data_IF_878555266730
#
_entry.id   IF_878555266730
#
_cell.length_a   1.000
_cell.length_b   1.000
_cell.length_c   1.000
_cell.angle_alpha   90.00
_cell.angle_beta   90.00
_cell.angle_gamma   90.00
#
_symmetry.space_group_name_H-M   'P 1'
#
loop_
_entity.id
_entity.type
_entity.pdbx_description
1 polymer ?
#
# COMPACT_ATOMS: atom_id res chain seq x y z
N UNK A 1 25.18 -3.99 5.78
CA UNK A 1 24.16 -4.46 5.46
C UNK A 1 23.12 -4.03 4.97
N UNK A 2 23.11 -4.01 3.19
CA UNK A 2 22.50 -2.78 2.71
C UNK A 2 21.63 -3.16 2.74
N UNK A 3 20.49 -1.88 3.18
CA UNK A 3 18.93 -1.88 3.45
C UNK A 3 18.34 -1.89 2.34
N UNK A 4 17.17 -2.78 2.05
CA UNK A 4 16.32 -2.94 0.48
C UNK A 4 15.53 -1.88 0.93
N UNK A 5 15.64 -0.76 0.37
CA UNK A 5 15.11 0.64 0.34
C UNK A 5 14.40 1.01 -0.86
N UNK A 6 13.81 -0.10 -0.93
CA UNK A 6 12.27 0.35 -2.04
C UNK A 6 11.40 1.84 -1.38
N UNK A 7 11.97 2.44 -1.67
CA UNK A 7 12.25 4.24 -0.92
C UNK A 7 10.57 4.91 -1.19
N UNK A 8 9.32 3.68 -0.86
CA UNK A 8 8.17 4.20 -0.82
C UNK A 8 7.40 4.43 0.39
N UNK A 9 7.22 5.31 0.59
CA UNK A 9 6.15 5.49 2.33
C UNK A 9 4.76 5.29 1.61
N UNK A 10 4.32 4.31 2.40
CA UNK A 10 2.86 4.10 2.30
C UNK A 10 2.58 5.13 1.90
N UNK A 11 1.24 5.33 0.85
CA UNK A 11 0.52 6.44 0.46
C UNK A 11 -0.18 6.54 1.96
N UNK A 12 -1.00 6.22 2.26
CA UNK A 12 -1.94 6.26 3.49
C UNK A 12 -1.55 6.25 4.89
N UNK A 13 -0.14 5.35 4.92
CA UNK A 13 0.04 5.42 6.41
C UNK A 13 1.35 6.08 6.52
N UNK A 14 2.46 6.29 5.50
CA UNK A 14 3.74 7.20 5.30
C UNK A 14 4.75 6.01 5.84
N UNK A 15 4.11 4.81 6.99
CA UNK A 15 5.45 4.05 6.86
C UNK A 15 5.78 2.61 5.80
N UNK A 16 6.92 2.32 5.79
CA UNK A 16 7.45 1.36 4.93
C UNK A 16 6.54 0.66 4.28
N UNK A 17 6.67 0.42 2.95
CA UNK A 17 5.90 -0.27 2.20
C UNK A 17 6.14 -1.96 2.08
N UNK A 18 7.80 -2.11 2.60
CA UNK A 18 8.56 -3.21 2.78
C UNK A 18 8.34 -4.19 1.25
N UNK A 19 7.72 -3.33 -0.22
CA UNK A 19 7.96 -3.89 -1.42
C UNK A 19 8.91 -4.80 -1.71
N UNK A 20 8.99 -5.92 -1.78
CA UNK A 20 10.49 -6.81 -2.44
C UNK A 20 10.07 -7.27 -4.03
N UNK A 21 9.14 -6.91 -4.50
CA UNK A 21 9.04 -6.97 -5.87
C UNK A 21 9.98 -6.97 -6.98
N UNK A 22 10.40 -6.36 -6.61
CA UNK A 22 12.06 -6.50 -7.61
C UNK A 22 13.25 -7.50 -6.97
N UNK A 23 13.05 -7.98 -5.93
CA UNK A 23 14.01 -9.19 -5.71
C UNK A 23 12.77 -10.63 -6.40
N UNK A 24 11.74 -10.29 -6.93
CA UNK A 24 11.17 -11.46 -6.83
C UNK A 24 9.97 -12.16 -6.17
N UNK A 25 10.00 -11.78 -4.61
CA UNK A 25 9.48 -12.24 -3.38
C UNK A 25 8.65 -11.78 -2.51
N UNK A 26 7.66 -10.41 -3.06
CA UNK A 26 6.97 -9.68 -2.30
C UNK A 26 5.87 -10.49 -1.85
N UNK A 27 5.28 -9.88 -0.59
CA UNK A 27 4.44 -10.59 -0.29
C UNK A 27 3.34 -10.23 -1.08
N UNK A 28 3.08 -9.10 -1.75
CA UNK A 28 1.97 -8.31 -2.42
C UNK A 28 1.27 -9.68 -3.52
N UNK A 29 2.82 -10.50 -4.35
CA UNK A 29 2.25 -11.25 -5.60
C UNK A 29 1.37 -12.48 -4.23
N UNK A 30 1.24 -12.88 -3.00
CA UNK A 30 0.00 -13.38 -2.79
C UNK A 30 -1.11 -12.74 -2.04
N UNK A 31 -0.66 -11.90 -1.97
CA UNK A 31 -2.27 -11.13 -0.91
C UNK A 31 -2.66 -10.15 -1.88
N UNK A 32 -3.86 -10.51 -2.33
CA UNK A 32 -4.88 -9.39 -3.11
C UNK A 32 -4.82 -7.74 -3.04
N UNK A 33 -4.58 -7.11 -3.39
CA UNK A 33 -4.50 -5.72 -3.19
C UNK A 33 -6.22 -5.55 -3.69
N UNK A 34 -6.71 -4.49 -3.19
CA UNK A 34 -8.15 -4.47 -3.69
C UNK A 34 -8.18 -3.28 -4.73
N UNK A 35 -8.50 -3.39 -5.81
CA UNK A 35 -8.98 -2.29 -6.59
C UNK A 35 -9.79 -0.99 -6.21
N UNK A 36 -10.50 -1.38 -5.53
CA UNK A 36 -11.19 -0.11 -4.50
C UNK A 36 -10.30 1.00 -3.50
N UNK A 37 -9.79 0.50 -2.94
CA UNK A 37 -8.44 0.95 -2.40
C UNK A 37 -7.50 1.65 -3.23
N UNK A 38 -6.81 1.10 -4.52
CA UNK A 38 -5.91 1.53 -5.44
C UNK A 38 -6.79 2.92 -6.13
N UNK A 39 -8.22 3.28 -6.37
CA UNK A 39 -8.46 4.79 -6.39
C UNK A 39 -8.40 5.50 -5.21
N UNK A 40 -8.05 5.16 -4.29
CA UNK A 40 -7.75 6.06 -2.85
C UNK A 40 -6.57 6.59 -2.97
N UNK A 41 -5.65 6.12 -3.98
CA UNK A 41 -4.26 6.28 -3.62
C UNK A 41 -4.02 7.79 -4.80
N UNK A 42 -3.71 8.55 -4.28
CA UNK A 42 -3.15 9.83 -5.15
C UNK A 42 -2.90 9.66 -6.79
N UNK A 43 -3.30 10.62 -7.44
CA UNK A 43 -2.95 10.09 -8.80
C UNK A 43 -1.80 10.26 -8.96
N UNK A 44 -0.87 11.19 -8.60
CA UNK A 44 0.63 11.69 -8.30
C UNK A 44 1.36 10.36 -7.69
N UNK A 45 0.83 9.47 -7.33
CA UNK A 45 1.25 8.43 -6.37
C UNK A 45 0.75 7.06 -7.63
N UNK A 46 0.12 7.35 -7.56
CA UNK A 46 -0.68 5.55 -8.87
C UNK A 46 0.32 4.85 -9.45
N UNK A 47 0.75 3.65 -9.13
CA UNK A 47 1.56 2.72 -9.75
C UNK A 47 2.85 3.20 -9.37
N UNK A 48 3.55 4.05 -9.10
CA UNK A 48 4.45 4.49 -8.52
C UNK A 48 5.41 4.00 -7.17
N UNK A 49 3.87 4.07 -5.92
CA UNK A 49 4.18 3.47 -4.71
C UNK A 49 3.27 2.43 -4.51
N UNK A 50 4.04 1.32 -3.62
CA UNK A 50 3.18 0.78 -3.25
C UNK A 50 2.47 1.05 -1.85
N UNK A 51 1.27 0.12 -2.01
CA UNK A 51 0.73 -0.08 -0.37
C UNK A 51 1.18 -0.68 0.21
N UNK A 52 1.42 -0.74 1.98
CA UNK A 52 2.50 -1.75 2.97
C UNK A 52 0.90 -2.90 3.35
N UNK A 53 1.40 -4.15 3.53
CA UNK A 53 0.42 -5.09 3.95
C UNK A 53 -0.64 -4.65 4.73
N UNK A 54 0.00 -3.44 5.93
CA UNK A 54 -0.49 -3.40 6.55
C UNK A 54 -1.79 -2.57 6.69
N UNK A 55 -1.87 -1.83 5.57
CA UNK A 55 -2.87 -0.94 5.01
C UNK A 55 -4.05 -1.62 4.08
N UNK A 56 -3.34 -2.40 3.64
CA UNK A 56 -4.38 -3.89 3.11
C UNK A 56 -4.95 -4.25 3.59
N UNK A 57 -4.33 -5.27 4.98
CA UNK A 57 -5.12 -6.06 5.87
C UNK A 57 -6.48 -5.34 6.40
N UNK A 58 -6.42 -3.64 6.64
CA UNK A 58 -7.17 -2.43 7.48
C UNK A 58 -8.44 -2.57 6.16
N UNK A 59 -7.94 -2.30 5.09
CA UNK A 59 -8.73 -1.99 3.98
C UNK A 59 -9.63 -3.55 4.17
N UNK A 60 -9.20 -4.97 3.87
CA UNK A 60 -10.18 -5.48 3.67
C UNK A 60 -10.74 -6.09 5.10
N UNK A 61 -10.76 -5.43 6.81
CA UNK A 61 -10.81 -6.23 7.34
C UNK A 61 -12.04 -4.75 7.77
N UNK A 62 -12.31 -3.58 6.98
CA UNK A 62 -13.15 -2.50 7.11
C UNK A 62 -12.32 -1.36 6.08
N UNK A 63 -13.23 -1.99 4.54
CA UNK A 63 -13.20 -1.06 3.78
C UNK A 63 -13.64 0.24 4.06
N UNK A 64 -15.05 0.03 4.67
CA UNK A 64 -15.76 1.24 4.82
C UNK A 64 -15.59 2.38 5.44
N UNK A 65 -14.39 1.94 6.54
CA UNK A 65 -14.37 3.05 7.30
C UNK A 65 -12.46 3.20 7.09
N UNK A 66 -11.83 2.60 6.27
CA UNK A 66 -10.74 3.04 6.08
C UNK A 66 -10.75 3.80 5.12
N UNK A 67 -11.41 4.02 3.80
CA UNK A 67 -12.46 4.53 2.91
C UNK A 67 -12.79 6.14 3.53
N UNK A 68 -13.46 6.12 4.61
CA UNK A 68 -13.85 7.48 5.63
C UNK A 68 -12.47 8.44 5.74
N UNK A 69 -11.66 7.43 6.30
CA UNK A 69 -10.20 7.52 7.44
C UNK A 69 -9.56 8.71 6.33
N UNK A 70 -9.35 7.93 5.25
CA UNK A 70 -8.23 8.36 3.76
C UNK A 70 -8.64 9.10 2.74
N UNK A 71 -10.45 9.43 2.88
CA UNK A 71 -11.05 10.40 1.57
C UNK A 71 -11.35 11.62 2.42
N UNK A 72 -11.29 12.23 3.33
CA UNK A 72 -11.45 13.50 4.07
C UNK A 72 -10.18 14.50 4.04
N UNK A 73 -9.22 14.05 3.48
CA UNK A 73 -7.73 14.47 3.07
C UNK A 73 -7.64 15.25 2.15
#
# INVERSE_FOLDING_TARGET
MRGNANSGACPFCGGSNACTADSGACWCFTLQVPKAMLVLVPAALRNRVCVCQTCIRAFQADPQGFTERFSLR
#
